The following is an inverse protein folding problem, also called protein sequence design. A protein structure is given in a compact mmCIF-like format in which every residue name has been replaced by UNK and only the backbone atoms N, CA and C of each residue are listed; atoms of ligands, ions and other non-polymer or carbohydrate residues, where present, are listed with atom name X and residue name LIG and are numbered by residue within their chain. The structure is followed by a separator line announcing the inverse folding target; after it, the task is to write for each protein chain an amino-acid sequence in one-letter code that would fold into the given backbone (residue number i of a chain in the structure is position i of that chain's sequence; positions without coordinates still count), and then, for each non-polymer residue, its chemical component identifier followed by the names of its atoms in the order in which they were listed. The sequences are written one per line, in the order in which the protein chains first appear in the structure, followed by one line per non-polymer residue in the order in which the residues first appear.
data_IF_131802815984
#
_entry.id   IF_131802815984
#
_cell.length_a   1.000
_cell.length_b   1.000
_cell.length_c   1.000
_cell.angle_alpha   90.00
_cell.angle_beta   90.00
_cell.angle_gamma   90.00
#
_symmetry.space_group_name_H-M   'P 1'
#
loop_
_entity.id
_entity.type
_entity.pdbx_description
1 polymer ?
#
# COMPACT_ATOMS: atom_id res chain seq x y z
N UNK A 1 5.52 -3.65 63.58
CA UNK A 1 4.94 -2.06 63.90
C UNK A 1 4.23 -1.68 62.84
N UNK A 2 3.28 -1.70 62.84
CA UNK A 2 2.19 -0.38 63.24
C UNK A 2 2.46 1.22 62.58
N UNK A 3 2.15 1.89 61.34
CA UNK A 3 1.28 3.05 61.97
C UNK A 3 0.89 3.15 60.69
N UNK A 4 -0.35 3.27 60.19
CA UNK A 4 -1.55 3.70 59.59
C UNK A 4 -1.64 5.57 59.90
N UNK A 5 -2.37 6.42 58.79
CA UNK A 5 -2.70 7.45 58.87
C UNK A 5 -3.46 8.10 57.84
N UNK A 6 -4.71 7.88 57.94
CA UNK A 6 -5.66 8.35 56.67
C UNK A 6 -5.86 9.84 57.05
N UNK A 7 -6.40 10.62 56.57
CA UNK A 7 -7.13 11.90 56.57
C UNK A 7 -6.78 12.40 54.79
N UNK A 8 -7.78 13.06 54.21
CA UNK A 8 -9.21 13.29 54.46
C UNK A 8 -8.86 14.69 52.94
N UNK A 9 -10.46 13.95 52.09
CA UNK A 9 -11.02 14.40 50.89
C UNK A 9 -11.31 16.37 51.55
N UNK A 10 -11.63 17.19 50.60
CA UNK A 10 -11.64 18.17 50.46
C UNK A 10 -12.51 18.34 48.75
N UNK A 11 -13.34 18.20 48.46
CA UNK A 11 -14.00 18.48 47.24
C UNK A 11 -13.94 20.32 47.20
N UNK A 12 -13.77 20.68 45.88
CA UNK A 12 -13.71 22.06 45.49
C UNK A 12 -14.37 22.16 43.55
N UNK A 13 -15.80 21.84 43.83
CA UNK A 13 -16.23 22.46 42.59
C UNK A 13 -15.88 23.51 42.15
N UNK A 14 -15.46 23.27 40.68
CA UNK A 14 -15.19 24.66 39.57
C UNK A 14 -15.55 24.29 38.49
N UNK A 15 -16.73 25.62 37.85
CA UNK A 15 -17.68 25.65 36.54
C UNK A 15 -16.29 25.13 35.31
N UNK A 16 -17.32 24.40 34.47
CA UNK A 16 -17.01 24.59 32.83
C UNK A 16 -16.92 25.98 31.90
N UNK A 17 -15.68 26.21 31.73
CA UNK A 17 -15.59 26.74 30.63
C UNK A 17 -15.08 26.11 29.37
N UNK A 18 -16.26 25.84 28.16
CA UNK A 18 -15.79 25.10 26.77
C UNK A 18 -14.88 26.12 25.84
N UNK A 19 -14.03 25.83 26.28
CA UNK A 19 -12.66 25.96 25.23
C UNK A 19 -13.06 24.80 24.57
N UNK A 20 -13.25 24.99 23.15
CA UNK A 20 -13.30 23.47 22.37
C UNK A 20 -11.43 24.13 21.11
N UNK A 21 -10.77 23.44 22.40
CA UNK A 21 -9.31 23.21 21.57
C UNK A 21 -9.22 22.27 20.29
N UNK A 22 -9.21 22.69 19.22
CA UNK A 22 -9.07 21.75 18.27
C UNK A 22 -7.77 20.98 18.70
N UNK A 23 -7.94 19.47 18.65
CA UNK A 23 -7.22 19.20 19.21
C UNK A 23 -6.22 18.46 17.61
N UNK A 24 -5.41 19.12 17.22
CA UNK A 24 -3.87 18.60 16.25
C UNK A 24 -4.13 17.18 16.47
N UNK A 25 -4.79 16.21 15.92
CA UNK A 25 -3.83 14.64 15.70
C UNK A 25 -2.52 15.07 15.46
N UNK A 26 -1.40 14.97 16.34
CA UNK A 26 0.27 14.77 15.70
C UNK A 26 -0.14 13.77 15.21
N UNK A 27 -0.40 13.15 14.07
CA UNK A 27 0.13 11.71 13.45
C UNK A 27 1.64 11.09 13.89
N UNK A 28 1.65 10.05 14.55
CA UNK A 28 2.37 9.46 15.53
C UNK A 28 3.10 9.15 14.34
N UNK A 29 4.87 9.20 14.53
CA UNK A 29 5.89 8.44 13.32
C UNK A 29 5.21 7.79 12.45
N UNK A 30 5.02 7.67 11.49
CA UNK A 30 4.58 6.69 10.78
C UNK A 30 5.25 5.25 11.05
N UNK A 31 4.94 4.30 11.69
CA UNK A 31 6.04 3.05 11.73
C UNK A 31 6.33 2.53 10.45
N UNK A 32 7.58 2.68 10.56
CA UNK A 32 8.62 2.20 9.60
C UNK A 32 8.01 1.22 9.28
N UNK A 33 7.78 0.51 7.80
CA UNK A 33 7.10 -0.63 7.28
C UNK A 33 7.87 -1.31 7.32
N UNK A 34 7.86 -2.70 8.22
CA UNK A 34 8.85 -3.88 7.96
C UNK A 34 9.39 -4.13 6.86
N UNK A 35 10.66 -4.03 6.72
CA UNK A 35 11.84 -4.01 5.94
C UNK A 35 11.23 -5.16 5.03
N UNK A 36 11.29 -5.28 3.55
CA UNK A 36 10.76 -6.10 2.80
C UNK A 36 11.96 -6.98 2.47
N UNK A 37 11.43 -7.95 2.50
CA UNK A 37 12.56 -9.37 1.92
C UNK A 37 12.15 -10.13 0.99
N UNK A 38 13.61 -10.66 0.28
CA UNK A 38 13.25 -10.97 -0.64
C UNK A 38 13.40 -12.87 -0.50
N UNK A 39 12.52 -13.48 -1.87
CA UNK A 39 12.30 -15.13 -1.14
C UNK A 39 13.62 -15.74 -2.18
N UNK A 40 14.02 -16.21 -1.47
CA UNK A 40 14.74 -17.39 -2.22
C UNK A 40 14.52 -17.96 -3.02
N UNK A 41 15.03 -17.97 -4.60
CA UNK A 41 14.53 -18.97 -5.43
C UNK A 41 16.08 -20.06 -5.86
N UNK A 42 15.59 -21.36 -5.44
CA UNK A 42 16.27 -22.48 -5.43
C UNK A 42 15.86 -23.60 -6.20
N UNK A 43 16.51 -24.24 -6.86
CA UNK A 43 16.24 -25.55 -7.72
C UNK A 43 16.60 -26.83 -6.56
N UNK A 44 17.25 -26.55 -5.74
CA UNK A 44 18.34 -27.78 -5.14
C UNK A 44 19.05 -28.44 -5.94
N UNK A 45 18.95 -29.20 -7.12
CA UNK A 45 19.43 -29.53 -8.28
C UNK A 45 18.66 -29.87 -9.11
N UNK A 46 19.29 -30.03 -10.45
CA UNK A 46 18.28 -30.56 -11.30
C UNK A 46 17.55 -31.90 -11.36
N UNK A 47 18.60 -32.83 -10.95
CA UNK A 47 18.17 -34.28 -10.88
C UNK A 47 17.01 -34.42 -9.67
N UNK A 48 17.39 -33.47 -8.70
CA UNK A 48 16.16 -33.05 -7.53
C UNK A 48 14.40 -33.13 -8.08
N UNK A 49 14.11 -31.93 -8.82
CA UNK A 49 13.26 -31.50 -9.20
C UNK A 49 12.95 -32.43 -10.78
N UNK A 50 13.84 -33.13 -11.71
CA UNK A 50 13.66 -34.09 -12.88
C UNK A 50 12.93 -35.28 -12.33
N UNK A 51 13.82 -35.66 -10.92
CA UNK A 51 13.65 -37.36 -10.95
C UNK A 51 12.74 -37.61 -9.72
N UNK A 52 12.43 -36.51 -8.33
CA UNK A 52 11.71 -36.47 -7.69
C UNK A 52 10.23 -35.83 -7.85
N UNK A 53 9.22 -36.88 -9.10
CA UNK A 53 8.29 -36.42 -9.79
C UNK A 53 7.15 -35.78 -8.88
N UNK A 54 6.49 -36.59 -7.50
CA UNK A 54 5.91 -36.07 -6.79
C UNK A 54 6.34 -34.87 -5.71
N UNK A 55 5.70 -34.14 -5.30
CA UNK A 55 6.13 -33.28 -4.68
C UNK A 55 5.00 -32.85 -4.03
N UNK A 56 5.09 -32.66 -2.40
CA UNK A 56 4.76 -31.99 -0.92
C UNK A 56 5.07 -30.54 -0.82
N UNK A 57 4.59 -29.79 -1.00
CA UNK A 57 4.80 -28.23 -0.29
C UNK A 57 4.26 -28.08 0.64
N UNK A 58 5.11 -27.36 1.53
CA UNK A 58 4.20 -26.73 3.00
C UNK A 58 4.69 -25.12 3.34
N UNK A 59 4.02 -24.77 4.03
CA UNK A 59 4.44 -23.32 4.88
C UNK A 59 5.04 -22.12 4.00
N UNK A 60 4.11 -22.08 2.99
CA UNK A 60 3.88 -21.07 1.44
C UNK A 60 4.78 -21.13 0.65
N UNK A 61 5.61 -22.28 0.65
CA UNK A 61 7.00 -22.27 -0.27
C UNK A 61 5.67 -22.73 -1.75
N UNK A 62 6.65 -22.33 -3.16
CA UNK A 62 5.62 -22.15 -4.09
C UNK A 62 6.49 -23.20 -5.14
N UNK A 63 6.18 -24.02 -6.50
CA UNK A 63 7.20 -24.06 -7.51
C UNK A 63 6.69 -23.60 -8.50
N UNK A 64 7.88 -23.00 -9.12
CA UNK A 64 7.17 -23.30 -10.79
C UNK A 64 7.90 -23.77 -11.76
N UNK A 65 6.87 -24.58 -12.60
CA UNK A 65 6.70 -25.53 -13.76
C UNK A 65 7.73 -25.57 -14.52
N UNK A 66 7.75 -24.14 -15.39
CA UNK A 66 7.97 -23.62 -16.25
C UNK A 66 10.16 -23.70 -16.17
N UNK A 67 10.27 -22.59 -15.09
CA UNK A 67 11.86 -22.84 -14.59
C UNK A 67 12.31 -23.51 -13.82
N UNK A 68 11.06 -24.56 -12.94
CA UNK A 68 11.78 -26.47 -12.17
C UNK A 68 12.86 -25.55 -11.19
N UNK A 69 12.03 -24.19 -10.74
CA UNK A 69 12.30 -23.54 -9.18
C UNK A 69 11.64 -23.28 -8.03
N UNK A 70 11.76 -24.03 -6.55
CA UNK A 70 10.94 -23.07 -5.58
C UNK A 70 11.47 -21.92 -5.30
N UNK A 71 10.20 -21.49 -4.66
CA UNK A 71 10.05 -19.82 -4.46
C UNK A 71 9.79 -20.10 -2.68
N UNK A 72 10.81 -19.91 -1.90
CA UNK A 72 10.87 -19.64 -0.57
C UNK A 72 10.86 -18.46 0.15
N UNK A 73 9.77 -18.74 0.54
CA UNK A 73 9.07 -17.24 1.49
C UNK A 73 10.17 -17.12 2.50
N UNK A 74 11.03 -15.29 2.64
CA UNK A 74 12.06 -15.35 3.43
C UNK A 74 11.45 -15.07 4.92
N UNK A 75 11.67 -15.25 5.59
CA UNK A 75 11.33 -14.96 7.24
C UNK A 75 12.68 -13.73 7.83
N UNK A 76 13.63 -13.84 7.71
CA UNK A 76 14.58 -13.03 8.39
C UNK A 76 15.81 -12.82 7.11
N UNK A 77 16.46 -11.21 7.56
CA UNK A 77 17.83 -10.61 6.48
C UNK A 77 18.41 -10.06 7.92
N UNK A 78 19.70 -10.96 8.70
CA UNK A 78 20.19 -9.76 9.35
C UNK A 78 21.90 -10.18 9.03
N UNK A 79 22.61 -9.01 9.59
CA UNK A 79 23.92 -8.95 9.04
C UNK A 79 24.68 -9.00 10.84
N UNK A 80 25.64 -10.01 10.79
CA UNK A 80 26.33 -10.52 11.77
C UNK A 80 27.14 -9.31 12.41
N UNK A 81 27.81 -9.89 13.57
CA UNK A 81 28.55 -8.66 13.99
C UNK A 81 30.31 -9.17 13.00
N UNK A 82 29.86 -10.37 12.42
CA UNK A 82 31.18 -10.61 12.17
C UNK A 82 31.36 -10.02 10.24
N UNK A 83 30.33 -9.40 10.10
CA UNK A 83 29.78 -8.83 8.40
C UNK A 83 29.38 -10.10 7.99
N UNK A 84 28.64 -11.52 8.20
CA UNK A 84 28.10 -12.24 7.21
C UNK A 84 26.39 -11.63 7.65
N UNK A 85 25.73 -11.93 6.32
CA UNK A 85 24.63 -11.82 5.92
C UNK A 85 23.83 -13.26 6.17
N UNK A 86 22.86 -13.27 6.95
CA UNK A 86 22.20 -14.97 7.14
C UNK A 86 20.69 -14.19 7.00
N UNK A 87 20.25 -15.17 5.91
CA UNK A 87 18.63 -15.01 5.76
C UNK A 87 17.96 -16.82 5.87
N UNK A 88 17.01 -16.25 6.85
CA UNK A 88 16.00 -17.38 7.13
C UNK A 88 14.64 -17.37 5.86
N UNK A 89 14.68 -18.63 5.96
CA UNK A 89 13.32 -18.94 4.79
C UNK A 89 12.35 -20.00 5.44
N UNK A 90 11.36 -19.75 5.09
CA UNK A 90 9.95 -20.95 5.42
C UNK A 90 9.64 -21.95 4.52
N UNK A 91 9.24 -22.46 4.63
CA UNK A 91 8.46 -23.94 4.21
C UNK A 91 9.37 -25.02 4.01
N UNK A 92 8.68 -26.11 3.63
CA UNK A 92 9.21 -27.76 3.35
C UNK A 92 8.41 -28.36 2.01
N UNK A 93 9.60 -28.56 1.01
CA UNK A 93 9.54 -29.82 0.06
C UNK A 93 9.60 -31.20 0.58
N UNK A 94 8.77 -32.01 0.39
CA UNK A 94 9.02 -33.86 0.63
C UNK A 94 8.75 -33.86 -1.54
N UNK A 95 10.42 -34.13 -1.91
CA UNK A 95 9.92 -34.55 -3.58
C UNK A 95 10.26 -36.11 -3.05
N UNK A 96 9.02 -36.67 -3.59
CA UNK A 96 9.51 -38.22 -3.94
C UNK A 96 9.30 -38.97 -5.24
N UNK A 97 10.08 -40.11 -5.55
CA UNK A 97 9.56 -41.05 -6.16
C UNK A 97 9.15 -41.92 -6.40
N UNK A 98 7.75 -42.04 -7.05
CA UNK A 98 7.05 -42.97 -6.73
C UNK A 98 6.59 -43.67 -8.21
N UNK A 99 6.05 -44.93 -8.22
CA UNK A 99 6.00 -45.85 -9.41
C UNK A 99 4.46 -46.89 -9.12
N UNK A 100 3.93 -46.91 -9.59
CA UNK A 100 2.78 -47.59 -9.67
C UNK A 100 1.73 -47.32 -8.41
N UNK A 101 1.93 -46.26 -7.59
CA UNK A 101 1.45 -45.60 -6.35
C UNK A 101 2.68 -46.37 -5.40
N UNK A 102 3.55 -46.49 -5.41
CA UNK A 102 4.33 -46.87 -4.39
C UNK A 102 5.47 -46.07 -4.83
N UNK A 103 5.69 -45.11 -3.14
CA UNK A 103 7.00 -44.60 -3.22
C UNK A 103 8.21 -45.17 -2.80
N UNK A 104 8.56 -45.35 -3.56
CA UNK A 104 10.67 -45.91 -3.72
C UNK A 104 11.59 -45.14 -2.41
N UNK A 105 11.62 -43.81 -3.03
CA UNK A 105 12.22 -43.34 -2.06
C UNK A 105 12.03 -41.59 -1.84
N UNK A 106 12.12 -40.91 -0.50
CA UNK A 106 12.09 -38.98 -1.04
C UNK A 106 13.21 -38.45 -0.54
N UNK A 107 12.77 -37.12 -0.02
CA UNK A 107 13.97 -36.04 0.28
C UNK A 107 13.09 -35.05 0.77
N UNK A 108 12.98 -35.03 1.77
CA UNK A 108 12.50 -33.53 2.33
C UNK A 108 13.72 -32.67 2.63
N UNK A 109 13.84 -31.47 1.95
CA UNK A 109 14.60 -30.16 2.53
C UNK A 109 13.30 -28.73 2.74
N UNK A 110 13.87 -28.66 4.53
CA UNK A 110 12.98 -27.61 4.92
C UNK A 110 13.40 -26.79 5.71
N UNK A 111 12.85 -25.34 5.74
CA UNK A 111 13.50 -23.76 6.11
C UNK A 111 14.88 -23.22 6.04
N UNK A 112 15.50 -23.45 4.48
CA UNK A 112 16.82 -22.86 4.24
C UNK A 112 17.11 -21.90 4.96
N UNK A 113 18.17 -21.77 4.80
CA UNK A 113 19.59 -20.79 5.80
C UNK A 113 20.23 -20.31 4.71
N UNK A 114 20.61 -19.27 4.21
CA UNK A 114 22.11 -18.54 3.32
C UNK A 114 22.76 -18.02 4.25
N UNK A 115 24.12 -18.16 4.27
CA UNK A 115 24.54 -17.42 5.08
C UNK A 115 25.84 -16.93 4.15
N UNK A 116 26.10 -15.69 3.70
CA UNK A 116 26.93 -15.28 2.91
C UNK A 116 27.86 -14.37 3.98
N UNK A 117 29.68 -14.11 3.71
CA UNK A 117 30.37 -13.98 4.07
C UNK A 117 30.81 -12.46 3.54
N UNK A 118 31.79 -11.43 3.97
CA UNK A 118 32.23 -10.56 3.49
C UNK A 118 32.74 -10.85 2.42
N UNK A 119 33.69 -11.82 2.11
CA UNK A 119 34.51 -11.94 0.86
C UNK A 119 33.36 -12.78 0.14
N UNK A 120 32.53 -13.16 0.30
CA UNK A 120 31.63 -13.83 -1.08
C UNK A 120 31.62 -14.97 -0.95
N UNK A 121 32.10 -15.49 0.37
CA UNK A 121 31.63 -17.33 0.59
C UNK A 121 30.86 -17.27 1.48
N UNK A 122 30.41 -18.54 1.44
CA UNK A 122 28.94 -19.13 2.16
C UNK A 122 28.63 -20.30 1.64
N UNK A 123 27.21 -20.90 2.23
CA UNK A 123 26.44 -21.98 2.91
C UNK A 123 25.23 -21.53 2.40
N UNK A 124 24.28 -22.50 2.56
CA UNK A 124 23.11 -23.06 2.61
C UNK A 124 23.26 -24.29 3.34
N UNK A 125 22.23 -24.10 3.88
CA UNK A 125 22.01 -24.72 5.51
C UNK A 125 20.51 -25.19 5.41
N UNK A 126 20.02 -26.61 5.45
CA UNK A 126 18.33 -26.65 5.58
C UNK A 126 17.99 -28.26 6.19
N UNK A 127 16.92 -27.99 7.42
CA UNK A 127 16.24 -29.33 7.76
C UNK A 127 15.93 -30.35 6.52
N UNK A 128 16.70 -31.72 6.58
CA UNK A 128 16.80 -32.53 5.61
C UNK A 128 16.67 -33.65 6.29
N UNK A 129 15.69 -34.57 5.86
CA UNK A 129 15.33 -35.77 6.16
C UNK A 129 15.54 -36.44 4.46
N UNK A 130 15.53 -37.71 4.81
CA UNK A 130 15.42 -38.83 4.22
C UNK A 130 14.63 -40.34 3.45
N UNK A 131 13.98 -40.72 3.07
CA UNK A 131 13.78 -41.98 3.51
C UNK A 131 13.53 -42.65 1.95
N UNK A 132 13.54 -44.37 2.33
CA UNK A 132 13.76 -45.29 0.98
C UNK A 132 12.84 -46.37 1.33
N UNK A 133 12.19 -47.14 0.75
CA UNK A 133 11.65 -48.37 0.87
C UNK A 133 13.23 -49.55 0.60
N UNK A 134 12.26 -50.76 0.74
CA UNK A 134 13.54 -52.14 0.19
C UNK A 134 13.41 -52.15 -0.96
N UNK A 135 14.04 -51.79 -1.75
CA UNK A 135 14.23 -51.66 -3.51
C UNK A 135 15.80 -52.42 -3.79
N UNK A 136 16.50 -52.50 -4.67
CA UNK A 136 17.57 -52.46 -5.48
C UNK A 136 18.81 -52.45 -4.39
N UNK A 137 18.05 -53.79 -3.64
CA UNK A 137 19.71 -54.44 -2.31
C UNK A 137 19.93 -53.47 -1.25
N UNK A 138 18.89 -51.93 -1.47
CA UNK A 138 18.95 -51.59 -0.03
C UNK A 138 17.71 -51.77 0.68
N UNK A 139 18.07 -52.21 2.10
CA UNK A 139 16.82 -52.53 2.92
C UNK A 139 15.79 -51.03 3.27
N UNK A 140 14.73 -51.04 3.62
CA UNK A 140 13.83 -49.87 4.10
C UNK A 140 15.20 -49.02 5.30
N UNK A 141 15.00 -47.89 4.69
CA UNK A 141 16.05 -46.50 5.89
C UNK A 141 15.20 -45.05 6.21
N UNK A 142 15.41 -45.05 6.53
CA UNK A 142 14.47 -43.38 7.27
C UNK A 142 15.82 -42.75 7.99
N UNK A 143 15.93 -41.11 7.89
CA UNK A 143 16.82 -40.61 8.76
C UNK A 143 15.79 -39.52 9.55
N UNK A 144 16.42 -38.96 10.15
CA UNK A 144 15.35 -38.17 11.07
C UNK A 144 15.50 -36.89 10.86
N UNK A 145 14.79 -35.45 10.93
CA UNK A 145 15.10 -34.30 10.01
C UNK A 145 16.45 -33.66 11.25
N UNK A 146 17.26 -33.01 10.58
CA UNK A 146 18.26 -32.54 11.30
C UNK A 146 18.79 -31.08 10.69
N UNK A 147 19.25 -30.65 10.63
CA UNK A 147 19.83 -28.97 10.05
C UNK A 147 21.08 -29.62 10.02
N UNK A 148 21.48 -29.55 8.37
CA UNK A 148 22.86 -29.76 7.52
C UNK A 148 23.33 -28.94 6.75
N UNK A 149 24.35 -28.51 6.48
CA UNK A 149 25.34 -28.21 5.47
C UNK A 149 24.73 -28.67 4.19
N UNK A 150 23.86 -27.97 3.56
CA UNK A 150 23.41 -28.81 2.50
C UNK A 150 24.49 -28.31 1.26
N UNK A 151 25.31 -27.43 0.46
CA UNK A 151 25.55 -27.03 -0.24
C UNK A 151 26.67 -25.60 0.29
N UNK A 152 27.86 -25.49 -0.04
CA UNK A 152 28.83 -24.23 -0.44
C UNK A 152 28.92 -23.58 -1.44
N UNK A 153 29.70 -22.29 -1.31
CA UNK A 153 29.77 -21.64 -2.22
C UNK A 153 30.85 -20.03 -2.40
N UNK A 154 31.67 -19.87 -3.41
CA UNK A 154 32.46 -18.24 -3.24
C UNK A 154 32.03 -18.12 -4.14
N UNK A 155 32.46 -16.72 -4.12
CA UNK A 155 32.20 -15.40 -4.82
C UNK A 155 30.80 -15.04 -5.12
N UNK A 156 30.16 -14.80 -4.38
CA UNK A 156 28.37 -15.01 -4.19
C UNK A 156 28.67 -13.18 -4.15
N UNK A 157 27.01 -12.90 -4.97
CA UNK A 157 26.71 -11.65 -5.27
C UNK A 157 26.08 -11.07 -4.10
N UNK A 158 25.23 -9.77 -4.26
CA UNK A 158 24.52 -9.62 -3.04
C UNK A 158 23.06 -10.73 -3.04
N UNK A 159 22.82 -10.86 -4.51
CA UNK A 159 21.31 -11.70 -5.03
C UNK A 159 21.86 -13.15 -5.77
N UNK A 160 22.66 -13.68 -5.23
CA UNK A 160 22.76 -15.27 -5.74
C UNK A 160 23.96 -15.58 -5.66
N UNK A 161 24.19 -17.27 -6.03
CA UNK A 161 26.14 -17.72 -6.21
C UNK A 161 25.63 -19.23 -6.75
N UNK A 162 26.21 -19.80 -7.12
CA UNK A 162 26.46 -21.29 -7.74
C UNK A 162 27.06 -22.08 -6.56
N UNK A 163 26.97 -23.02 -5.86
CA UNK A 163 27.39 -23.89 -5.59
C UNK A 163 28.54 -23.91 -6.01
N UNK A 164 29.59 -24.69 -5.35
CA UNK A 164 31.33 -25.96 -6.08
C UNK A 164 30.56 -26.84 -6.53
N UNK A 165 30.92 -27.21 -7.06
CA UNK A 165 30.73 -28.83 -8.17
C UNK A 165 32.34 -28.78 -8.20
N UNK A 166 33.27 -29.90 -7.57
CA UNK A 166 34.29 -29.72 -7.89
C UNK A 166 35.17 -30.97 -8.38
N UNK A 167 33.96 -32.08 -9.26
CA UNK A 167 34.40 -32.83 -9.56
C UNK A 167 34.75 -34.27 -8.71
N UNK A 168 34.86 -35.77 -10.07
CA UNK A 168 34.12 -36.73 -9.04
C UNK A 168 35.43 -37.07 -8.24
N UNK A 169 34.98 -37.31 -6.96
CA UNK A 169 36.24 -38.01 -5.54
C UNK A 169 36.12 -39.08 -6.61
N UNK A 170 37.64 -39.56 -6.26
CA UNK A 170 38.44 -40.92 -6.50
C UNK A 170 37.29 -41.79 -5.30
N UNK A 171 37.05 -43.14 -5.94
CA UNK A 171 37.01 -44.39 -5.27
C UNK A 171 37.45 -44.23 -3.96
N UNK A 172 36.96 -45.18 -3.04
CA UNK A 172 38.16 -45.31 -2.09
C UNK A 172 38.68 -44.52 -1.33
N UNK A 173 39.03 -43.40 -1.79
CA UNK A 173 39.22 -42.13 -0.83
C UNK A 173 38.81 -41.63 0.38
N UNK A 174 39.79 -41.37 1.63
CA UNK A 174 39.23 -41.20 2.53
C UNK A 174 37.56 -40.53 3.17
N UNK A 175 37.93 -38.98 2.14
CA UNK A 175 36.50 -38.49 2.13
C UNK A 175 35.37 -39.29 1.24
N UNK A 176 35.56 -40.37 0.71
CA UNK A 176 34.21 -41.40 0.48
C UNK A 176 34.18 -42.25 1.49
N UNK A 177 35.26 -42.83 2.34
CA UNK A 177 34.52 -43.85 3.15
C UNK A 177 34.15 -42.64 4.34
N UNK A 178 34.66 -41.61 4.68
CA UNK A 178 33.93 -41.25 5.79
C UNK A 178 32.51 -40.78 5.16
N UNK A 179 31.86 -40.78 4.00
CA UNK A 179 30.75 -39.91 3.61
C UNK A 179 30.11 -41.59 3.75
N UNK A 180 31.06 -42.99 3.79
CA UNK A 180 29.83 -44.23 4.03
C UNK A 180 29.64 -44.69 2.41
N UNK A 181 30.31 -44.25 1.47
CA UNK A 181 30.39 -44.50 -0.07
C UNK A 181 30.59 -45.96 -0.33
N UNK A 182 29.67 -46.85 -0.50
CA UNK A 182 30.48 -48.42 -0.89
C UNK A 182 31.59 -48.52 -1.73
N UNK A 183 32.62 -49.39 -1.22
CA UNK A 183 33.74 -49.65 -1.47
C UNK A 183 33.65 -49.58 -3.17
N UNK A 184 34.47 -49.18 -4.00
CA UNK A 184 34.99 -48.95 -5.38
C UNK A 184 33.82 -48.22 -6.18
N UNK A 185 33.27 -47.58 -5.01
CA UNK A 185 32.32 -46.22 -6.15
C UNK A 185 33.26 -44.76 -5.76
N UNK A 186 32.85 -43.98 -7.12
CA UNK A 186 33.39 -42.76 -7.19
C UNK A 186 32.24 -41.57 -6.36
N UNK A 187 32.58 -40.76 -5.95
CA UNK A 187 31.60 -39.69 -5.41
C UNK A 187 32.36 -38.37 -5.90
N UNK A 188 31.46 -37.18 -5.98
CA UNK A 188 32.01 -35.60 -6.45
C UNK A 188 31.66 -35.77 -4.56
N UNK A 189 32.23 -35.12 -3.67
CA UNK A 189 32.06 -34.81 -2.04
C UNK A 189 32.15 -33.27 -1.94
N UNK A 190 32.31 -32.67 -3.15
CA UNK A 190 32.36 -31.29 -3.22
C UNK A 190 31.25 -30.72 -3.50
N UNK A 191 29.98 -31.43 -4.49
CA UNK A 191 28.81 -30.83 -5.00
C UNK A 191 27.95 -30.58 -4.06
N UNK A 192 27.87 -31.20 -2.80
CA UNK A 192 27.21 -31.29 -1.63
C UNK A 192 27.61 -31.53 -0.93
N UNK A 193 27.55 -31.22 0.82
CA UNK A 193 28.29 -30.87 1.56
C UNK A 193 28.55 -32.48 2.13
N UNK A 194 29.46 -32.97 2.66
CA UNK A 194 29.33 -34.94 3.47
C UNK A 194 28.15 -34.41 4.50
N UNK A 195 27.89 -33.46 5.10
CA UNK A 195 26.82 -33.55 6.45
C UNK A 195 25.41 -33.67 5.56
N UNK A 196 25.35 -33.15 4.36
CA UNK A 196 24.09 -33.56 3.80
C UNK A 196 23.91 -34.79 3.46
N UNK A 197 25.02 -35.51 2.83
CA UNK A 197 25.05 -36.87 1.99
C UNK A 197 25.41 -37.93 2.75
N UNK A 198 25.65 -37.56 3.91
CA UNK A 198 25.51 -38.58 5.56
C UNK A 198 24.06 -38.50 5.70
N UNK A 199 23.64 -37.72 5.80
CA UNK A 199 22.23 -37.27 6.63
C UNK A 199 21.05 -37.86 5.32
N UNK A 200 21.62 -38.55 4.66
CA UNK A 200 20.68 -39.11 3.52
C UNK A 200 20.57 -40.50 3.56
N UNK A 201 20.03 -41.73 3.38
CA UNK A 201 20.13 -42.91 3.33
C UNK A 201 21.08 -43.52 2.07
N UNK A 202 21.21 -44.69 2.13
CA UNK A 202 21.73 -45.53 1.08
C UNK A 202 21.31 -45.34 0.41
N UNK A 203 20.08 -45.81 0.02
CA UNK A 203 19.62 -45.59 -1.02
C UNK A 203 19.10 -44.55 -1.75
N UNK A 204 19.02 -43.45 -1.24
CA UNK A 204 19.16 -42.24 -2.07
C UNK A 204 20.18 -41.41 -1.92
N UNK A 205 21.63 -41.43 -1.65
CA UNK A 205 22.31 -40.82 -1.91
C UNK A 205 22.92 -40.70 -3.15
N UNK A 206 22.97 -42.03 -3.90
CA UNK A 206 23.21 -41.88 -5.07
C UNK A 206 23.07 -40.94 -6.15
N UNK A 207 21.85 -40.14 -5.78
CA UNK A 207 20.89 -38.88 -6.64
C UNK A 207 21.25 -37.53 -6.18
N UNK A 208 22.60 -37.36 -5.41
CA UNK A 208 23.01 -36.47 -4.97
C UNK A 208 24.70 -36.37 -5.21
N UNK A 209 25.58 -37.16 -6.21
CA UNK A 209 26.85 -37.18 -6.23
C UNK A 209 27.04 -37.50 -6.99
N UNK A 210 28.06 -37.43 -7.86
CA UNK A 210 28.77 -38.17 -9.13
C UNK A 210 29.77 -38.92 -8.87
N UNK A 211 29.15 -40.36 -10.29
CA UNK A 211 29.45 -41.86 -10.06
C UNK A 211 30.32 -41.67 -11.14
N UNK A 212 30.57 -40.60 -11.94
CA UNK A 212 31.20 -40.75 -13.41
C UNK A 212 29.87 -41.27 -14.61
N UNK A 213 28.73 -40.99 -14.55
CA UNK A 213 27.44 -41.53 -15.15
C UNK A 213 27.49 -39.91 -15.94
N UNK A 214 26.77 -40.50 -17.06
CA UNK A 214 25.72 -39.46 -18.16
C UNK A 214 25.37 -38.09 -17.34
N UNK A 215 24.33 -38.57 -16.38
CA UNK A 215 23.53 -37.79 -15.41
C UNK A 215 24.23 -36.70 -14.55
N UNK A 216 25.65 -37.37 -13.92
CA UNK A 216 26.49 -36.75 -13.15
C UNK A 216 26.07 -34.80 -12.70
N UNK A 217 26.15 -34.04 -14.29
CA UNK A 217 25.86 -33.41 -13.97
C UNK A 217 24.65 -32.42 -13.75
N UNK A 218 23.16 -33.49 -13.45
CA UNK A 218 22.15 -33.00 -12.84
C UNK A 218 22.59 -33.17 -11.17
N UNK A 219 23.38 -33.45 -11.24
CA UNK A 219 23.37 -34.31 -9.79
C UNK A 219 23.95 -32.63 -8.77
N UNK A 220 24.59 -32.06 -9.20
CA UNK A 220 25.00 -30.70 -8.83
C UNK A 220 24.09 -29.95 -8.24
N UNK A 221 24.64 -29.43 -7.03
CA UNK A 221 23.71 -28.48 -6.22
C UNK A 221 23.91 -27.07 -7.37
N UNK A 222 22.42 -27.13 -7.41
CA UNK A 222 21.50 -25.75 -8.63
C UNK A 222 21.98 -24.50 -7.86
N UNK A 223 22.29 -23.56 -8.46
CA UNK A 223 22.30 -22.07 -8.04
C UNK A 223 21.28 -21.54 -7.47
N UNK A 224 21.64 -20.93 -6.69
CA UNK A 224 20.25 -20.28 -5.93
C UNK A 224 20.32 -18.50 -6.02
N UNK A 225 19.09 -17.92 -5.97
CA UNK A 225 19.23 -16.20 -6.33
C UNK A 225 17.68 -16.14 -5.47
N UNK A 226 17.88 -14.49 -5.18
CA UNK A 226 17.10 -13.80 -4.66
C UNK A 226 15.73 -12.82 -5.96
N UNK A 227 14.58 -12.77 -5.68
CA UNK A 227 13.49 -12.15 -6.54
C UNK A 227 13.75 -11.19 -6.29
N UNK A 228 13.82 -10.01 -6.95
CA UNK A 228 13.65 -8.52 -6.53
C UNK A 228 12.25 -8.50 -6.31
N UNK A 229 12.03 -7.94 -4.92
CA UNK A 229 10.73 -7.18 -4.47
C UNK A 229 10.92 -6.04 -4.39
N UNK A 230 9.51 -5.32 -4.02
CA UNK A 230 9.15 -3.62 -3.84
C UNK A 230 8.11 -3.86 -3.18
N UNK A 231 8.00 -3.11 -1.67
CA UNK A 231 7.33 -2.61 -1.31
C UNK A 231 7.40 -0.96 -1.32
N UNK A 232 5.81 -0.26 -1.51
CA UNK A 232 5.71 0.79 -1.69
C UNK A 232 4.37 1.54 -1.32
N UNK A 233 4.53 2.85 -0.22
CA UNK A 233 3.37 2.86 0.35
C UNK A 233 3.41 4.50 -0.28
N UNK A 234 2.12 5.29 -0.08
CA UNK A 234 2.00 6.82 0.02
C UNK A 234 2.19 7.09 1.47
N UNK A 235 2.59 7.96 1.54
CA UNK A 235 3.38 8.22 3.22
C UNK A 235 2.73 9.82 3.29
N UNK A 236 2.72 10.52 2.05
CA UNK A 236 1.82 11.86 2.28
C UNK A 236 1.36 11.85 0.49
N UNK A 237 0.00 12.66 1.32
CA UNK A 237 -0.40 13.17 -0.30
C UNK A 237 -1.41 14.43 -0.01
N UNK A 238 -1.52 16.03 -0.45
CA UNK A 238 -1.79 16.89 -0.63
C UNK A 238 -1.85 17.76 -2.19
N UNK A 239 -3.21 18.40 -2.32
CA UNK A 239 -2.95 19.39 -2.69
C UNK A 239 -1.45 20.33 -3.21
N UNK A 240 -0.83 20.70 -2.53
CA UNK A 240 -0.07 21.79 -2.35
C UNK A 240 1.32 20.88 -2.38
N UNK A 241 1.59 19.90 -2.50
CA UNK A 241 2.95 19.01 -1.75
C UNK A 241 2.94 18.01 -2.73
N UNK A 242 1.78 17.66 -3.26
CA UNK A 242 1.68 16.62 -4.55
C UNK A 242 1.56 14.79 -3.48
N UNK A 243 2.86 13.50 -3.71
CA UNK A 243 2.38 12.99 -2.96
C UNK A 243 4.04 12.57 -3.05
N UNK A 244 3.86 11.60 -1.24
CA UNK A 244 5.60 11.37 -1.22
C UNK A 244 4.99 9.81 -0.95
N UNK A 245 5.87 9.41 -1.93
CA UNK A 245 5.77 7.65 -1.57
C UNK A 245 7.28 7.18 -0.88
N UNK A 246 7.17 6.23 0.16
CA UNK A 246 8.19 5.25 0.72
C UNK A 246 8.34 4.10 -0.33
N UNK A 247 9.34 3.98 -0.55
CA UNK A 247 9.69 2.96 -1.05
C UNK A 247 11.07 1.33 -0.74
N UNK A 248 10.84 0.47 -0.36
CA UNK A 248 11.75 -0.24 0.14
C UNK A 248 11.94 -1.21 -0.85
N UNK A 249 13.26 -1.76 -1.00
CA UNK A 249 13.44 -2.88 -2.17
C UNK A 249 14.45 -3.84 -1.43
N UNK A 250 14.00 -5.29 -1.91
CA UNK A 250 15.16 -6.07 -1.23
C UNK A 250 15.03 -7.25 -2.98
N UNK A 251 16.17 -8.18 -2.61
CA UNK A 251 16.69 -8.86 -3.66
C UNK A 251 17.75 -8.26 -4.99
N UNK A 252 17.75 -7.30 -4.37
CA UNK A 252 18.37 -6.21 -5.57
C UNK A 252 20.22 -6.22 -5.79
N UNK A 253 20.34 -6.47 -6.98
CA UNK A 253 22.24 -6.47 -6.65
C UNK A 253 22.46 -4.74 -7.30
N UNK A 254 23.22 -4.25 -6.76
CA UNK A 254 23.82 -2.41 -7.00
C UNK A 254 24.53 -3.09 -8.41
N UNK A 255 25.07 -4.00 -8.71
CA UNK A 255 26.15 -4.00 -9.18
C UNK A 255 26.15 -5.85 -10.45
N UNK A 256 25.79 -5.71 -11.31
CA UNK A 256 25.23 -7.09 -12.18
C UNK A 256 26.61 -7.23 -12.72
N UNK A 257 27.10 -6.13 -13.65
CA UNK A 257 28.43 -5.93 -14.57
C UNK A 257 29.38 -4.70 -14.78
N UNK A 258 30.13 -4.78 -15.07
CA UNK A 258 31.20 -3.41 -15.08
C UNK A 258 30.24 -2.46 -15.48
N UNK A 259 30.25 -1.23 -15.26
CA UNK A 259 30.17 0.05 -15.36
C UNK A 259 28.45 0.44 -14.59
N UNK A 260 27.89 -0.78 -14.06
CA UNK A 260 26.43 -0.48 -13.60
C UNK A 260 26.84 0.28 -12.57
N UNK A 261 25.69 0.78 -11.72
CA UNK A 261 26.13 1.78 -10.89
C UNK A 261 24.83 2.51 -9.73
N UNK A 262 24.46 1.19 -9.54
CA UNK A 262 22.87 1.25 -8.65
C UNK A 262 21.66 0.69 -9.49
N UNK A 263 20.87 1.49 -8.76
CA UNK A 263 19.15 1.00 -9.38
C UNK A 263 18.36 2.23 -9.74
N UNK A 264 18.15 2.43 -10.38
CA UNK A 264 16.50 3.77 -10.13
C UNK A 264 15.38 3.09 -10.12
N UNK A 265 14.98 3.89 -9.58
CA UNK A 265 13.44 3.60 -8.79
C UNK A 265 12.85 5.10 -9.14
N UNK A 266 11.87 5.00 -9.82
CA UNK A 266 11.03 5.72 -10.37
C UNK A 266 8.82 5.62 -9.86
N UNK A 267 8.37 6.78 -9.99
CA UNK A 267 7.07 6.66 -9.92
C UNK A 267 6.69 7.26 -11.39
N UNK A 268 5.82 6.36 -12.07
CA UNK A 268 5.04 6.89 -13.36
C UNK A 268 3.73 5.97 -13.62
N UNK A 269 2.81 6.54 -14.48
CA UNK A 269 1.40 5.57 -14.87
C UNK A 269 1.92 4.40 -15.21
N UNK A 270 0.72 3.71 -14.18
CA UNK A 270 0.79 2.08 -14.65
C UNK A 270 0.82 1.61 -15.97
N UNK A 271 -0.25 2.34 -17.20
CA UNK A 271 -0.32 1.77 -18.13
C UNK A 271 0.73 2.25 -19.44
N UNK A 272 2.24 2.96 -19.02
CA UNK A 272 3.31 3.39 -19.53
C UNK A 272 3.91 2.07 -19.66
N UNK A 273 4.60 2.19 -20.97
CA UNK A 273 5.56 0.85 -21.40
C UNK A 273 6.46 1.90 -21.47
N UNK A 274 7.59 1.46 -20.98
CA UNK A 274 8.59 2.46 -20.61
C UNK A 274 10.25 1.95 -21.37
N UNK A 275 10.66 2.89 -22.34
CA UNK A 275 12.29 2.35 -22.70
C UNK A 275 13.14 3.42 -22.19
N UNK A 276 13.94 2.61 -21.09
CA UNK A 276 14.60 2.56 -20.21
C UNK A 276 15.74 2.74 -20.67
N UNK A 277 16.07 2.23 -21.88
CA UNK A 277 17.45 3.19 -22.70
C UNK A 277 16.89 4.36 -23.57
N UNK A 278 16.09 5.14 -23.82
CA UNK A 278 16.09 6.67 -24.34
C UNK A 278 15.71 6.99 -22.68
N UNK A 279 16.59 8.73 -23.25
CA UNK A 279 16.29 9.62 -22.38
C UNK A 279 15.12 10.16 -22.19
N UNK A 280 13.82 10.15 -23.41
CA UNK A 280 12.82 10.65 -23.41
C UNK A 280 11.61 9.67 -22.73
N UNK A 281 12.20 8.39 -22.67
CA UNK A 281 11.29 7.56 -21.56
C UNK A 281 11.78 7.77 -20.31
N UNK A 282 12.67 8.10 -19.56
CA UNK A 282 12.70 9.10 -18.32
C UNK A 282 12.36 10.34 -17.88
N UNK A 283 11.71 10.88 -19.12
CA UNK A 283 10.82 11.72 -19.09
C UNK A 283 8.90 11.96 -18.78
N UNK A 284 8.92 10.26 -18.25
CA UNK A 284 7.50 10.12 -18.50
C UNK A 284 7.39 9.66 -16.75
N UNK A 285 8.32 9.91 -15.84
CA UNK A 285 8.47 9.57 -14.58
C UNK A 285 7.68 10.69 -14.12
N UNK A 286 6.97 10.53 -12.89
CA UNK A 286 6.27 11.91 -12.12
C UNK A 286 7.42 12.02 -10.95
N UNK A 287 8.34 11.08 -10.69
CA UNK A 287 9.28 11.50 -9.73
C UNK A 287 10.72 10.04 -10.20
N UNK A 288 11.86 10.30 -9.93
CA UNK A 288 12.56 9.55 -9.91
C UNK A 288 13.77 9.47 -8.73
N UNK A 289 14.34 8.58 -8.44
CA UNK A 289 15.41 8.63 -7.40
C UNK A 289 16.62 7.58 -7.96
N UNK A 290 17.65 7.93 -7.91
CA UNK A 290 19.11 6.76 -7.90
C UNK A 290 19.26 6.42 -6.52
N UNK A 291 19.20 5.07 -6.07
CA UNK A 291 19.94 4.28 -4.89
C UNK A 291 21.41 4.42 -5.86
N UNK A 292 22.29 4.91 -5.00
CA UNK A 292 23.88 4.52 -5.59
C UNK A 292 24.18 2.97 -4.41
N UNK A 293 25.19 2.46 -5.01
CA UNK A 293 25.40 1.31 -4.65
C UNK A 293 25.93 1.49 -3.44
N UNK A 294 26.12 2.70 -2.07
CA UNK A 294 26.65 3.14 -1.49
C UNK A 294 25.64 2.91 -0.39
N UNK A 295 24.64 3.19 -0.62
CA UNK A 295 22.83 3.08 -0.16
C UNK A 295 22.24 1.87 -0.12
N UNK A 296 22.90 0.94 -0.39
CA UNK A 296 22.18 -0.52 -0.04
C UNK A 296 22.92 -1.25 1.04
N UNK A 297 21.52 -1.95 1.69
CA UNK A 297 22.46 -2.82 2.67
C UNK A 297 22.62 -4.19 2.65
N UNK A 298 23.58 -4.91 1.90
CA UNK A 298 23.08 -5.95 1.26
C UNK A 298 22.39 -6.06 0.34
N UNK A 299 21.37 -6.77 -0.17
CA UNK A 299 20.56 -6.56 -1.09
C UNK A 299 19.12 -5.84 -0.78
N UNK A 300 19.18 -5.06 -0.13
CA UNK A 300 18.33 -4.16 0.46
C UNK A 300 18.56 -2.81 0.19
N UNK A 301 17.57 -1.89 0.31
CA UNK A 301 17.80 -0.56 -0.25
C UNK A 301 16.14 0.23 0.30
N UNK A 302 16.19 1.40 0.95
CA UNK A 302 14.86 2.44 1.02
C UNK A 302 14.98 3.20 0.66
N UNK A 303 14.36 3.98 -0.65
CA UNK A 303 13.66 5.55 -0.67
C UNK A 303 12.64 6.18 -0.75
N UNK A 304 12.75 7.66 -0.70
CA UNK A 304 11.29 8.52 -0.83
C UNK A 304 11.36 9.13 -2.02
N UNK A 305 10.38 9.08 -2.65
CA UNK A 305 10.02 9.49 -4.13
C UNK A 305 8.75 10.30 -4.02
N UNK A 306 9.09 11.77 -4.35
CA UNK A 306 8.51 12.97 -3.76
C UNK A 306 7.87 13.63 -5.48
N UNK A 307 6.62 13.63 -6.04
CA UNK A 307 6.11 14.17 -7.10
C UNK A 307 5.26 15.42 -6.55
N UNK A 308 5.32 16.89 -7.66
CA UNK A 308 4.61 17.43 -7.14
C UNK A 308 3.31 17.32 -8.08
N UNK A 309 1.92 18.05 -7.44
CA UNK A 309 0.59 17.49 -8.33
C UNK A 309 0.51 17.62 -9.41
N UNK A 310 1.79 18.64 -9.58
CA UNK A 310 1.81 19.06 -11.33
C UNK A 310 2.52 18.39 -12.49
N UNK A 311 2.98 16.82 -12.05
CA UNK A 311 3.48 16.17 -12.09
C UNK A 311 3.15 14.83 -12.52
N UNK A 312 1.73 14.66 -11.87
CA UNK A 312 0.72 14.02 -11.24
C UNK A 312 -0.73 14.15 -12.62
N UNK A 313 -1.05 12.51 -13.14
CA UNK A 313 -2.15 12.71 -14.23
C UNK A 313 -3.24 12.20 -13.17
N UNK A 314 -4.18 13.26 -12.84
CA UNK A 314 -5.55 12.89 -12.24
C UNK A 314 -6.11 11.24 -12.78
N UNK A 315 -6.75 10.96 -11.49
CA UNK A 315 -7.61 9.58 -11.96
C UNK A 315 -6.53 8.53 -12.93
N UNK A 316 -5.54 8.54 -12.89
CA UNK A 316 -4.65 7.15 -13.62
C UNK A 316 -4.03 6.63 -12.32
N UNK A 317 -4.01 5.39 -12.70
CA UNK A 317 -3.23 4.49 -11.66
C UNK A 317 -1.82 4.75 -11.91
N UNK A 318 -0.91 4.68 -10.75
CA UNK A 318 0.26 4.30 -10.83
C UNK A 318 1.26 3.62 -10.12
N UNK A 319 2.57 3.52 -10.49
CA UNK A 319 3.20 2.39 -9.99
C UNK A 319 4.89 2.56 -9.67
N UNK A 320 5.70 1.97 -9.16
CA UNK A 320 7.07 2.10 -9.14
C UNK A 320 7.28 1.05 -10.13
N UNK A 321 8.60 2.01 -10.40
CA UNK A 321 9.44 0.60 -11.37
C UNK A 321 11.02 0.79 -11.04
N UNK A 322 11.52 -0.12 -10.82
CA UNK A 322 13.25 -0.29 -10.64
C UNK A 322 13.68 -0.75 -12.10
N UNK A 323 15.02 -0.52 -12.50
CA UNK A 323 15.96 -0.61 -13.71
C UNK A 323 17.52 -0.63 -13.42
N UNK A 324 18.19 -1.27 -13.29
CA UNK A 324 19.54 -1.34 -13.24
C UNK A 324 19.98 0.44 -14.27
N UNK A 325 20.90 0.75 -13.01
CA UNK A 325 21.16 2.03 -12.86
C UNK A 325 22.79 2.54 -13.86
N UNK A 326 22.91 3.39 -14.79
CA UNK A 326 23.52 3.64 -16.01
C UNK A 326 23.71 2.46 -16.96
N UNK A 327 24.10 1.56 -17.06
CA UNK A 327 24.23 1.09 -18.26
C UNK A 327 23.30 0.14 -18.94
N UNK A 328 22.36 -0.41 -17.35
CA UNK A 328 21.08 -1.21 -17.80
C UNK A 328 21.55 -2.57 -18.74
N UNK A 329 22.62 -2.74 -18.13
CA UNK A 329 23.09 -4.46 -18.37
C UNK A 329 22.16 -5.56 -18.41
N UNK A 330 20.97 -5.30 -17.83
CA UNK A 330 20.18 -6.59 -17.69
C UNK A 330 18.88 -6.22 -17.59
N UNK A 331 17.40 -7.22 -17.71
CA UNK A 331 16.37 -6.67 -17.02
C UNK A 331 16.19 -7.43 -15.69
N UNK A 332 17.29 -8.10 -14.90
CA UNK A 332 16.98 -8.97 -13.66
C UNK A 332 16.56 -8.07 -12.27
N UNK A 333 16.75 -6.89 -12.48
CA UNK A 333 16.43 -6.06 -11.90
C UNK A 333 14.86 -4.78 -12.19
N UNK A 334 14.30 -5.46 -13.11
CA UNK A 334 13.13 -4.96 -13.43
C UNK A 334 11.91 -4.87 -12.89
N UNK A 335 11.26 -4.30 -12.06
CA UNK A 335 10.23 -4.56 -11.43
C UNK A 335 9.05 -3.62 -11.69
N UNK A 336 7.67 -3.77 -11.47
CA UNK A 336 6.66 -3.13 -11.16
C UNK A 336 5.58 -3.01 -10.14
N UNK A 337 5.53 -2.37 -9.25
CA UNK A 337 4.90 -2.47 -8.01
C UNK A 337 3.93 -1.46 -8.31
N UNK A 338 2.45 -1.76 -7.67
CA UNK A 338 1.38 -0.58 -7.86
C UNK A 338 1.31 0.30 -6.58
N UNK A 339 1.05 1.51 -6.87
CA UNK A 339 0.65 2.20 -5.42
C UNK A 339 -0.63 3.08 -6.14
N UNK A 340 -1.02 2.41 -4.95
CA UNK A 340 -2.46 3.47 -4.56
C UNK A 340 -2.54 4.68 -4.70
N UNK A 341 -2.57 5.70 -4.96
CA UNK A 341 -3.11 7.41 -4.76
C UNK A 341 -4.20 8.19 -4.30
N UNK A 342 -4.54 8.55 -3.44
CA UNK A 342 -6.01 9.07 -3.04
C UNK A 342 -5.85 10.52 -3.69
N UNK A 343 -6.40 10.33 -4.87
CA UNK A 343 -6.48 11.65 -5.47
C UNK A 343 -7.81 12.68 -5.14
N UNK A 344 -8.49 12.20 -3.62
CA UNK A 344 -9.37 13.23 -3.48
C UNK A 344 -8.63 14.65 -3.11
N UNK A 345 -7.34 13.69 -1.95
CA UNK A 345 -6.79 15.07 -1.31
C UNK A 345 -6.02 15.64 -2.25
N UNK A 346 -5.59 15.17 -3.51
CA UNK A 346 -4.58 16.32 -4.16
C UNK A 346 -6.09 17.63 -5.42
N UNK A 347 -6.89 17.03 -5.22
CA UNK A 347 -7.72 18.32 -5.56
C UNK A 347 -7.47 19.69 -4.77
N UNK A 348 -7.87 20.36 -5.57
CA UNK A 348 -7.86 21.94 -4.81
C UNK A 348 -8.65 21.76 -3.70
N UNK A 349 -8.42 22.62 -2.19
CA UNK A 349 -9.46 23.02 -1.55
C UNK A 349 -11.20 23.91 -2.04
N UNK A 350 -12.11 22.96 -1.89
CA UNK A 350 -13.00 23.54 -1.86
C UNK A 350 -13.46 24.90 -0.94
N UNK A 351 -13.55 25.78 -1.77
CA UNK A 351 -14.00 27.05 -0.81
C UNK A 351 -15.42 27.23 -0.37
N UNK A 352 -15.46 26.69 0.89
CA UNK A 352 -16.90 27.08 1.03
C UNK A 352 -17.57 28.06 0.39
N UNK A 353 -18.81 27.60 -0.59
CA UNK A 353 -19.66 29.39 -0.72
C UNK A 353 -20.27 29.51 0.80
N UNK A 354 -20.17 31.10 0.75
CA UNK A 354 -20.78 31.49 1.48
C UNK A 354 -21.98 31.36 2.08
N UNK A 355 -22.72 30.63 2.78
CA UNK A 355 -24.12 30.69 3.38
C UNK A 355 -24.42 32.20 3.85
N UNK A 356 -25.56 32.72 2.67
CA UNK A 356 -26.17 33.89 3.15
C UNK A 356 -26.93 33.82 4.31
N UNK A 357 -26.71 34.03 5.09
CA UNK A 357 -28.24 33.94 6.21
C UNK A 357 -28.82 34.78 5.56
N UNK A 358 -30.14 35.29 5.24
CA UNK A 358 -31.10 36.09 5.53
C UNK A 358 -31.86 36.74 6.29
N UNK A 359 -31.71 38.05 6.41
CA UNK A 359 -32.13 38.15 7.95
C UNK A 359 -33.75 38.81 7.75
N UNK A 360 -33.90 38.84 8.67
CA UNK A 360 -35.45 38.73 8.50
C UNK A 360 -36.48 40.04 8.57
N UNK A 361 -36.79 40.69 8.01
CA UNK A 361 -37.13 42.19 7.93
C UNK A 361 -38.72 42.28 8.78
N UNK A 362 -38.96 43.75 9.15
CA UNK A 362 -40.16 44.19 9.70
C UNK A 362 -40.88 44.72 8.90
N UNK A 363 -42.14 44.50 8.31
CA UNK A 363 -43.27 45.02 7.36
C UNK A 363 -44.23 46.32 8.39
N UNK A 364 -44.39 47.20 8.01
CA UNK A 364 -45.83 47.58 8.25
C UNK A 364 -46.72 48.23 6.68
N UNK A 365 -48.25 48.48 7.58
CA UNK A 365 -48.73 48.89 6.54
C UNK A 365 -49.39 50.44 6.91
N UNK A 366 -49.62 51.29 6.59
CA UNK A 366 -49.76 52.72 7.17
C UNK A 366 -50.65 53.27 6.57
N UNK A 367 -51.89 53.54 6.53
CA UNK A 367 -52.78 54.21 6.13
C UNK A 367 -52.73 55.89 5.41
N UNK A 368 -52.58 56.19 4.59
CA UNK A 368 -51.61 57.72 3.92
C UNK A 368 -53.03 58.39 3.92
N UNK A 369 -54.24 57.41 3.38
CA UNK A 369 -55.87 58.31 2.51
C UNK A 369 -56.55 57.37 3.10
N UNK A 370 -57.55 57.31 4.08
CA UNK A 370 -58.22 56.53 4.77
C UNK A 370 -59.66 56.77 3.28
N UNK A 371 -60.13 55.64 2.67
CA UNK A 371 -60.78 55.28 2.03
C UNK A 371 -62.26 55.88 2.66
N UNK A 372 -63.23 56.36 1.81
CA UNK A 372 -64.38 56.68 2.41
C UNK A 372 -65.94 56.13 1.59
N UNK A 373 -67.26 56.19 1.63
CA UNK A 373 -67.92 55.64 0.66
C UNK A 373 -67.25 56.62 -0.60
N UNK A 374 -67.96 56.03 -1.70
CA UNK A 374 -67.43 56.72 -3.01
C UNK A 374 -66.49 56.93 -3.22
N UNK A 375 -65.21 57.05 -2.33
CA UNK A 375 -64.08 57.83 -2.45
C UNK A 375 -62.44 56.30 -2.43
N UNK A 376 -61.76 56.32 -3.31
CA UNK A 376 -60.20 55.51 -3.37
C UNK A 376 -59.68 56.26 -2.15
N UNK A 377 -58.74 55.05 -1.57
CA UNK A 377 -58.09 55.45 -0.67
C UNK A 377 -56.48 55.19 -1.04
N UNK A 378 -55.07 55.56 0.04
CA UNK A 378 -54.02 54.88 -0.41
C UNK A 378 -53.33 54.37 1.09
N UNK A 379 -52.57 53.49 1.06
CA UNK A 379 -52.01 52.95 1.65
C UNK A 379 -50.35 52.84 1.34
N UNK A 380 -49.70 52.88 2.32
CA UNK A 380 -48.35 52.97 2.26
C UNK A 380 -47.65 51.52 2.74
N UNK A 381 -47.10 50.37 1.73
CA UNK A 381 -46.14 49.17 2.80
C UNK A 381 -44.80 49.40 3.05
N UNK A 382 -44.40 49.51 4.32
CA UNK A 382 -43.04 50.04 4.43
C UNK A 382 -42.36 48.46 4.76
N UNK A 383 -41.22 48.01 4.37
CA UNK A 383 -40.06 47.03 4.81
C UNK A 383 -38.68 47.68 5.31
N UNK A 384 -38.58 47.43 6.37
CA UNK A 384 -37.26 47.53 6.86
C UNK A 384 -36.53 46.47 7.56
N UNK A 385 -35.20 46.49 7.07
CA UNK A 385 -34.32 45.40 7.28
C UNK A 385 -32.96 45.83 7.91
N UNK A 386 -32.00 45.46 8.70
CA UNK A 386 -30.93 45.96 9.11
C UNK A 386 -29.57 45.86 8.38
N UNK A 387 -29.72 44.77 6.83
CA UNK A 387 -28.87 44.57 6.02
C UNK A 387 -28.97 45.34 4.55
N UNK A 388 -29.24 46.48 4.75
CA UNK A 388 -29.14 47.09 3.42
C UNK A 388 -30.56 47.45 3.00
N UNK A 389 -30.50 48.24 1.94
CA UNK A 389 -31.75 48.99 1.22
C UNK A 389 -32.61 47.62 1.09
N UNK A 390 -34.17 48.11 1.64
CA UNK A 390 -34.92 46.50 1.31
C UNK A 390 -35.51 46.85 -0.13
N UNK A 391 -35.44 46.56 -1.24
CA UNK A 391 -36.09 46.37 -2.22
C UNK A 391 -36.66 44.75 -2.79
N UNK A 392 -37.55 44.62 -3.70
CA UNK A 392 -38.14 43.20 -4.41
C UNK A 392 -39.75 43.35 -4.61
N UNK A 393 -40.46 42.61 -4.41
CA UNK A 393 -42.04 42.38 -4.64
C UNK A 393 -42.79 42.19 -3.72
N UNK A 394 -43.88 42.74 -3.30
CA UNK A 394 -44.62 42.37 -2.57
C UNK A 394 -46.16 42.09 -2.77
N UNK A 395 -47.11 40.98 -2.40
CA UNK A 395 -48.28 40.59 -2.29
C UNK A 395 -49.55 41.32 -1.44
N UNK A 396 -50.31 42.10 -2.14
CA UNK A 396 -51.29 43.10 -1.23
C UNK A 396 -52.36 42.69 -1.35
N UNK A 397 -53.51 41.90 -0.67
CA UNK A 397 -54.63 41.46 -0.66
C UNK A 397 -55.37 42.46 0.18
N UNK A 398 -56.44 43.21 -0.28
CA UNK A 398 -57.39 43.89 0.76
C UNK A 398 -58.86 43.31 0.55
N UNK A 399 -59.25 43.24 1.36
CA UNK A 399 -60.85 42.34 1.75
C UNK A 399 -61.66 43.55 2.55
N UNK A 400 -63.00 42.92 2.72
CA UNK A 400 -63.64 43.65 3.32
C UNK A 400 -64.99 42.54 3.87
N UNK A 401 -65.31 42.84 5.42
CA UNK A 401 -66.09 41.46 6.20
C UNK A 401 -65.51 40.21 5.77
N UNK A 402 -64.87 40.06 5.79
CA UNK A 402 -63.37 39.02 5.97
C UNK A 402 -63.62 38.51 4.22
N UNK A 403 -64.13 38.88 3.06
CA UNK A 403 -63.83 38.34 2.08
C UNK A 403 -62.90 39.79 1.03
N UNK A 404 -61.75 38.51 0.45
CA UNK A 404 -60.65 39.60 -0.52
C UNK A 404 -61.90 40.10 -1.30
N UNK A 405 -61.16 41.31 -1.62
CA UNK A 405 -62.11 42.24 -2.44
C UNK A 405 -61.14 42.02 -3.53
N UNK A 406 -59.88 42.80 -3.95
CA UNK A 406 -58.58 42.66 -4.84
C UNK A 406 -57.46 42.22 -4.22
N UNK A 407 -56.51 42.24 -5.23
CA UNK A 407 -55.03 41.66 -4.88
C UNK A 407 -54.20 42.25 -5.74
N UNK A 408 -52.93 42.77 -5.42
CA UNK A 408 -52.29 43.91 -5.86
C UNK A 408 -50.82 43.20 -5.96
N UNK A 409 -50.02 43.04 -6.87
CA UNK A 409 -48.44 43.53 -6.52
C UNK A 409 -47.52 44.41 -6.89
N UNK A 410 -47.38 44.64 -5.83
CA UNK A 410 -46.17 46.60 -5.73
C UNK A 410 -44.72 45.89 -5.45
N UNK A 411 -43.92 46.59 -6.33
CA UNK A 411 -42.65 46.77 -5.93
C UNK A 411 -42.09 47.72 -4.86
N UNK A 412 -41.70 47.64 -4.27
CA UNK A 412 -40.46 48.15 -3.02
C UNK A 412 -39.48 49.14 -3.77
N UNK A 413 -39.60 50.50 -3.75
CA UNK A 413 -39.11 51.40 -4.50
C UNK A 413 -37.78 51.27 -3.20
N UNK A 414 -36.66 51.68 -3.67
CA UNK A 414 -35.23 52.53 -2.76
C UNK A 414 -35.62 53.21 -1.09
N UNK A 415 -35.57 52.33 -0.32
CA UNK A 415 -35.93 52.75 1.42
C UNK A 415 -37.27 51.77 1.76
N UNK A 416 -37.63 50.59 0.66
CA UNK A 416 -38.32 49.64 1.38
C UNK A 416 -39.55 50.25 1.19
N UNK A 417 -40.24 51.29 0.55
CA UNK A 417 -41.73 52.11 0.45
C UNK A 417 -42.24 51.07 -0.73
N UNK A 418 -43.58 51.00 -0.85
CA UNK A 418 -44.49 50.94 -1.95
C UNK A 418 -46.23 51.53 -1.64
N UNK A 419 -46.44 51.98 -2.58
CA UNK A 419 -47.92 53.26 -1.86
C UNK A 419 -48.97 51.86 -3.07
N UNK A 420 -49.83 51.49 -2.16
CA UNK A 420 -50.74 50.84 -2.40
C UNK A 420 -52.23 51.45 -2.93
N UNK A 421 -53.02 52.10 -4.17
CA UNK A 421 -53.96 52.09 -4.25
C UNK A 421 -55.34 51.75 -3.52
N UNK A 422 -56.35 51.76 -2.69
CA UNK A 422 -57.56 51.29 -2.20
C UNK A 422 -58.54 51.50 -3.10
N UNK A 423 -59.61 50.55 -3.35
CA UNK A 423 -60.95 50.32 -3.85
C UNK A 423 -61.94 51.45 -2.85
N UNK A 424 -62.84 52.35 -3.90
CA UNK A 424 -63.73 53.25 -3.59
C UNK A 424 -63.97 52.32 -1.75
N UNK A 425 -64.42 53.40 -0.79
CA UNK A 425 -64.88 52.30 0.47
C UNK A 425 -66.34 52.37 0.67
N UNK A 426 -66.32 51.20 0.94
CA UNK A 426 -68.29 50.85 1.03
C UNK A 426 -68.27 50.51 2.53
N UNK A 427 -69.38 51.13 3.00
CA UNK A 427 -69.27 51.06 4.68
C UNK A 427 -69.55 49.06 5.15
N UNK A 428 -68.04 49.00 6.08
CA UNK A 428 -67.88 47.78 6.72
C UNK A 428 -66.45 47.74 7.14
N UNK A 429 -66.16 46.47 7.75
CA UNK A 429 -65.01 46.41 8.37
C UNK A 429 -63.63 46.32 6.98
N UNK A 430 -62.43 46.71 7.09
CA UNK A 430 -61.62 46.23 5.79
C UNK A 430 -60.37 46.06 6.64
N UNK A 431 -59.53 44.73 5.56
CA UNK A 431 -57.95 44.40 6.20
C UNK A 431 -57.05 44.81 4.90
N UNK A 432 -55.81 45.10 4.86
CA UNK A 432 -54.89 45.11 4.26
C UNK A 432 -53.98 43.99 4.93
N UNK A 433 -53.45 42.96 4.06
CA UNK A 433 -52.61 41.98 4.02
C UNK A 433 -51.48 41.83 3.10
N UNK A 434 -50.39 42.43 3.56
CA UNK A 434 -49.13 42.47 2.56
C UNK A 434 -48.60 42.00 3.07
N UNK A 435 -47.89 40.90 2.30
CA UNK A 435 -46.87 39.93 1.91
C UNK A 435 -45.73 40.45 1.43
N UNK A 436 -44.61 40.84 1.50
CA UNK A 436 -43.48 41.28 1.18
C UNK A 436 -42.86 39.51 0.76
N UNK A 437 -42.11 39.36 -0.32
CA UNK A 437 -41.59 37.95 -1.25
C UNK A 437 -40.40 37.59 -0.74
N UNK A 438 -39.64 38.37 -0.07
CA UNK A 438 -38.28 38.84 0.38
C UNK A 438 -37.08 38.59 -0.75
N UNK A 439 -35.88 38.55 -0.90
CA UNK A 439 -34.86 39.01 -1.62
C UNK A 439 -33.77 37.89 -1.29
N UNK A 440 -32.83 38.32 -1.82
CA UNK A 440 -31.47 37.43 -1.45
C UNK A 440 -30.71 37.60 -0.12
N UNK A 441 -31.50 38.62 0.10
CA UNK A 441 -30.67 39.46 1.53
C UNK A 441 -31.86 39.05 2.76
N UNK A 442 -33.23 39.01 1.91
CA UNK A 442 -34.42 39.41 3.60
C UNK A 442 -35.00 38.16 2.92
N UNK A 443 -36.14 37.55 4.27
CA UNK A 443 -36.73 36.75 4.39
C UNK A 443 -37.51 37.20 4.01
N UNK A 444 -39.22 36.97 3.88
CA UNK A 444 -40.64 37.30 3.55
C UNK A 444 -41.21 37.38 5.19
N UNK A 445 -41.72 38.85 4.99
CA UNK A 445 -42.75 39.44 5.55
C UNK A 445 -44.13 39.46 5.58
N UNK A 446 -44.55 40.01 6.53
CA UNK A 446 -46.37 39.81 6.70
C UNK A 446 -46.56 41.05 7.44
N UNK A 447 -47.23 42.00 6.84
CA UNK A 447 -47.80 43.10 7.58
C UNK A 447 -49.63 43.19 7.35
N UNK A 448 -50.54 43.37 8.38
CA UNK A 448 -52.06 43.56 8.60
C UNK A 448 -51.96 44.78 9.06
N UNK A 449 -53.39 45.04 8.47
CA UNK A 449 -53.89 46.53 8.68
C UNK A 449 -55.62 46.35 8.73
N UNK A 450 -55.86 46.77 9.64
CA UNK A 450 -57.84 46.64 9.87
C UNK A 450 -58.13 48.10 10.07
N UNK A 451 -58.87 48.46 9.40
CA UNK A 451 -59.90 49.90 9.21
C UNK A 451 -61.57 50.02 9.03
N UNK A 452 -62.05 50.49 9.46
CA UNK A 452 -63.63 50.92 9.19
C UNK A 452 -64.05 51.69 8.04
N UNK A 453 -65.07 51.94 7.29
CA UNK A 453 -65.58 52.95 6.86
C UNK A 453 -67.12 52.91 7.60
N UNK A 454 -67.24 53.89 7.81
CA UNK A 454 -68.59 54.30 7.98
C UNK A 454 -69.63 54.71 6.86
#
# INVERSE_FOLDING_TARGET
MLRRRIVGAVAAATTLGLAATAASLLAGPAHAASPTLAPLTWQISQQYVDHLSTRTLEGGLTFDDAAKTFSWPAVSTAKQADGDIVRTYAGSVKGAFAMAGTEYYSVTVANPIVTVEPDGDGRIQATVSAANAAAMGNPAASTSPALVTVAEFSGATATGATPHWAGVLPADSAEAVALGIPAGKPVDGKAFNPSFLTNLTAGVRAHFYATGGSSDAKKAPAAWSLSPKIDAAVTASSYATGVKVSVSGAGFNPVTNPGDAGIYVGLAPADLVIDYSTRDGMSAFAAVDWVAPDRFVGDTFETVLAAGTAKLVSGKAYAIYTWQAHTRSNATQDTKTAVNIDWASLQPPVTPTPVVTKVTPTAKVKLTKKPARGKAGKAVLRVRGSAGAVTGKAKVAIGRNGKVITKRKVTLKAGGKAVVRLPKGKRGKWRIVARYQGSDVYKRAKAVKKYRVR
#
